data_IF_937291481868
#
_entry.id   IF_937291481868
#
_cell.length_a   1.000
_cell.length_b   1.000
_cell.length_c   1.000
_cell.angle_alpha   90.00
_cell.angle_beta   90.00
_cell.angle_gamma   90.00
#
_symmetry.space_group_name_H-M   'P 1'
#
loop_
_entity.id
_entity.type
_entity.pdbx_description
1 polymer ?
#
# COMPACT_ATOMS: atom_id res chain seq x y z
N UNK A 1 26.77 -15.07 28.52
CA UNK A 1 27.38 -14.64 26.86
C UNK A 1 26.10 -13.98 25.84
N UNK A 2 25.31 -13.19 26.24
CA UNK A 2 23.95 -12.60 25.21
C UNK A 2 24.32 -11.07 24.93
N UNK A 3 25.84 -10.55 25.23
CA UNK A 3 25.80 -9.11 24.99
C UNK A 3 26.40 -8.64 23.82
N UNK A 4 26.76 -9.63 22.69
CA UNK A 4 27.44 -9.63 21.67
C UNK A 4 26.57 -9.64 20.50
N UNK A 5 25.73 -10.48 20.49
CA UNK A 5 24.63 -10.06 19.29
C UNK A 5 23.43 -9.09 19.29
N UNK A 6 22.67 -8.58 20.17
CA UNK A 6 22.07 -7.63 20.48
C UNK A 6 22.72 -5.98 20.31
N UNK A 7 24.23 -6.42 20.57
CA UNK A 7 25.12 -4.76 19.89
C UNK A 7 25.03 -4.78 18.08
N UNK A 8 25.30 -6.04 17.90
CA UNK A 8 25.87 -6.09 16.48
C UNK A 8 24.76 -6.11 15.55
N UNK A 9 23.35 -6.58 16.45
CA UNK A 9 21.86 -6.46 15.44
C UNK A 9 20.50 -5.20 15.43
N UNK A 10 21.03 -5.01 17.08
CA UNK A 10 19.96 -4.20 17.45
C UNK A 10 19.40 -3.15 16.32
N UNK A 11 20.36 -2.73 16.01
CA UNK A 11 20.10 -1.35 14.88
C UNK A 11 18.85 -2.54 14.29
N UNK A 12 17.62 -1.53 14.05
CA UNK A 12 16.14 -2.29 13.41
C UNK A 12 16.20 -1.44 12.26
N UNK A 13 16.56 -1.91 11.32
CA UNK A 13 16.51 -1.50 9.73
C UNK A 13 15.21 -0.89 9.65
N UNK A 14 14.94 0.55 9.16
CA UNK A 14 13.61 1.43 9.49
C UNK A 14 13.51 1.57 7.74
N UNK A 15 12.42 1.30 6.91
CA UNK A 15 12.04 1.13 5.37
C UNK A 15 12.07 3.01 5.62
N UNK A 16 12.58 3.99 4.55
CA UNK A 16 11.54 4.76 4.52
C UNK A 16 10.42 4.46 3.61
N UNK A 17 8.70 5.21 4.03
CA UNK A 17 8.03 5.29 3.56
C UNK A 17 7.85 5.69 2.03
N UNK A 18 8.08 4.60 0.45
CA UNK A 18 8.13 4.82 -0.28
C UNK A 18 6.75 5.30 -0.67
N UNK A 19 6.86 6.48 -1.74
CA UNK A 19 5.22 6.76 -2.28
C UNK A 19 5.29 5.77 -3.78
N UNK A 20 3.93 5.18 -3.52
CA UNK A 20 4.27 4.01 -4.92
C UNK A 20 3.69 5.18 -6.12
N UNK A 21 3.46 6.07 -6.18
CA UNK A 21 2.84 6.87 -7.22
C UNK A 21 4.12 7.71 -7.68
N UNK A 22 5.34 7.92 -7.22
CA UNK A 22 5.88 8.82 -7.26
C UNK A 22 7.10 8.18 -9.00
N UNK A 23 6.75 7.46 -9.16
CA UNK A 23 7.59 7.09 -10.50
C UNK A 23 6.91 7.40 -11.81
N UNK A 24 6.11 7.71 -11.95
CA UNK A 24 5.35 8.46 -13.06
C UNK A 24 3.76 7.67 -13.03
N UNK A 25 3.60 7.02 -11.86
CA UNK A 25 2.52 6.10 -11.63
C UNK A 25 1.39 7.26 -12.02
N UNK A 26 1.40 8.02 -10.97
CA UNK A 26 0.40 9.23 -10.77
C UNK A 26 0.14 9.44 -12.17
N UNK A 27 0.61 10.26 -13.15
CA UNK A 27 0.57 10.79 -14.14
C UNK A 27 -0.64 9.64 -15.23
N UNK A 28 0.04 8.57 -15.11
CA UNK A 28 -0.44 7.22 -16.07
C UNK A 28 -1.97 6.80 -15.67
N UNK A 29 -1.92 6.95 -14.44
CA UNK A 29 -3.87 6.13 -13.77
C UNK A 29 -4.15 7.65 -14.35
N UNK A 30 -3.88 9.04 -14.05
CA UNK A 30 -4.84 10.40 -14.46
C UNK A 30 -4.75 10.37 -15.87
N UNK A 31 -4.41 9.46 -16.91
CA UNK A 31 -4.38 9.86 -18.22
C UNK A 31 -5.11 8.51 -18.75
N UNK A 32 -5.35 7.41 -17.96
CA UNK A 32 -6.17 5.92 -18.21
C UNK A 32 -7.82 6.49 -18.22
N UNK A 33 -7.91 7.20 -16.95
CA UNK A 33 -8.92 7.18 -16.38
C UNK A 33 -9.96 8.46 -17.34
N UNK A 34 -8.77 9.00 -18.39
CA UNK A 34 -9.95 9.67 -19.78
C UNK A 34 -10.19 9.11 -21.08
N UNK A 35 -9.74 7.79 -20.36
CA UNK A 35 -9.75 6.92 -21.81
C UNK A 35 -11.30 6.45 -22.45
N UNK A 36 -11.99 6.48 -22.83
CA UNK A 36 -13.31 5.77 -23.51
C UNK A 36 -13.32 4.59 -22.48
N UNK A 37 -12.36 3.47 -22.81
CA UNK A 37 -12.58 2.25 -21.97
C UNK A 37 -12.42 2.16 -20.32
N UNK A 38 -12.02 3.82 -20.13
CA UNK A 38 -11.76 3.53 -18.51
C UNK A 38 -13.25 2.82 -17.64
N UNK A 39 -12.42 2.03 -16.67
CA UNK A 39 -14.10 1.75 -15.72
C UNK A 39 -14.14 2.42 -14.74
N UNK A 40 -15.43 3.15 -14.88
CA UNK A 40 -15.83 4.41 -13.98
C UNK A 40 -16.17 3.41 -12.49
N UNK A 41 -15.82 3.89 -11.31
CA UNK A 41 -16.47 2.70 -10.15
C UNK A 41 -17.35 3.99 -9.50
N UNK A 42 -18.78 3.43 -9.54
CA UNK A 42 -19.48 4.40 -8.81
C UNK A 42 -19.51 4.43 -7.32
N UNK A 43 -20.41 5.40 -6.34
CA UNK A 43 -20.32 5.33 -4.83
C UNK A 43 -20.62 3.95 -4.31
N UNK A 44 -21.34 3.19 -4.77
CA UNK A 44 -21.37 1.62 -4.15
C UNK A 44 -20.05 0.52 -4.94
N UNK A 45 -19.90 0.59 -5.66
CA UNK A 45 -18.58 0.20 -5.68
C UNK A 45 -17.05 0.37 -5.35
N UNK A 46 -16.92 1.90 -4.87
CA UNK A 46 -15.79 2.09 -3.90
C UNK A 46 -16.19 2.19 -2.54
N UNK A 47 -17.24 1.43 -2.03
CA UNK A 47 -18.01 0.92 -0.71
C UNK A 47 -17.59 -0.58 -0.55
N UNK A 48 -18.11 -1.28 -1.57
CA UNK A 48 -17.28 -2.67 -1.36
C UNK A 48 -16.19 -2.70 -1.71
N UNK A 49 -15.28 -2.20 -2.44
CA UNK A 49 -14.42 -2.73 -2.52
C UNK A 49 -13.51 -1.99 -1.11
N UNK A 50 -14.24 -0.76 -0.45
CA UNK A 50 -13.19 -0.47 1.07
C UNK A 50 -13.91 -1.38 2.37
N UNK A 51 -14.65 -1.79 1.72
CA UNK A 51 -14.84 -3.30 2.62
C UNK A 51 -14.54 -4.43 2.71
N UNK A 52 -13.98 -4.89 1.03
CA UNK A 52 -13.37 -5.91 0.71
C UNK A 52 -12.03 -5.34 1.53
N UNK A 53 -11.28 -4.75 1.52
CA UNK A 53 -9.67 -4.17 2.25
C UNK A 53 -9.75 -4.19 3.71
N UNK A 54 -10.80 -3.89 4.02
CA UNK A 54 -11.11 -3.36 5.83
C UNK A 54 -10.66 -4.99 5.93
N UNK A 55 -11.45 -5.94 5.59
CA UNK A 55 -11.24 -7.63 5.86
C UNK A 55 -9.96 -7.78 5.86
N UNK A 56 -9.12 -8.00 4.93
CA UNK A 56 -7.77 -8.26 4.72
C UNK A 56 -7.10 -7.46 5.71
N UNK A 57 -7.06 -6.35 5.88
CA UNK A 57 -6.26 -5.94 7.17
C UNK A 57 -6.48 -6.13 8.24
N UNK A 58 -7.26 -7.01 8.71
CA UNK A 58 -7.58 -7.88 10.38
C UNK A 58 -7.30 -9.56 10.65
N UNK A 59 -6.37 -9.43 8.73
CA UNK A 59 -5.48 -11.24 9.77
C UNK A 59 -4.12 -11.17 9.94
N UNK A 60 -3.27 -9.71 10.11
CA UNK A 60 -2.07 -9.45 10.17
C UNK A 60 -1.74 -9.45 11.88
N UNK A 61 -2.66 -9.57 12.77
CA UNK A 61 -2.28 -9.70 13.90
C UNK A 61 -2.47 -11.37 14.55
N UNK A 62 -1.49 -12.17 13.88
CA UNK A 62 -1.30 -13.61 14.57
C UNK A 62 0.16 -13.75 15.06
#
# INVERSE_FOLDING_TARGET
MQNLFNKLFGSKVGFLPIDPLADGLAEEIIKEQREPQAIRLDADDIEDIRKFWSRADGDFDS
#
